data_IF_684869416698
#
_entry.id   IF_684869416698
#
_cell.length_a   1.000
_cell.length_b   1.000
_cell.length_c   1.000
_cell.angle_alpha   90.00
_cell.angle_beta   90.00
_cell.angle_gamma   90.00
#
_symmetry.space_group_name_H-M   'P 1'
#
loop_
_entity.id
_entity.type
_entity.pdbx_description
1 polymer ?
#
# COMPACT_ATOMS: atom_id res chain seq x y z
N UNK A 1 20.01 21.95 -26.45
CA UNK A 1 18.82 20.69 -26.74
C UNK A 1 19.05 19.61 -25.96
N UNK A 2 18.90 19.39 -24.56
CA UNK A 2 19.36 18.45 -23.67
C UNK A 2 18.88 17.31 -24.08
N UNK A 3 19.03 15.96 -23.98
CA UNK A 3 18.47 14.51 -24.45
C UNK A 3 18.30 14.55 -23.08
N UNK A 4 16.71 14.81 -22.00
CA UNK A 4 16.45 14.31 -21.07
C UNK A 4 15.88 12.57 -21.03
N UNK A 5 17.01 11.77 -20.78
CA UNK A 5 17.04 10.22 -20.52
C UNK A 5 16.33 9.95 -19.78
N UNK A 6 14.90 9.65 -19.64
CA UNK A 6 14.13 9.74 -18.89
C UNK A 6 14.72 8.03 -18.47
N UNK A 7 15.41 7.65 -17.73
CA UNK A 7 15.71 6.46 -17.05
C UNK A 7 14.44 5.93 -15.85
N UNK A 8 13.55 5.21 -16.33
CA UNK A 8 12.44 4.70 -15.42
C UNK A 8 13.43 4.18 -13.96
N UNK A 9 13.25 4.75 -13.06
CA UNK A 9 14.22 4.35 -11.74
C UNK A 9 13.49 3.02 -11.55
N UNK A 10 13.70 1.48 -11.41
CA UNK A 10 13.11 0.45 -11.15
C UNK A 10 12.94 1.04 -9.46
N UNK A 11 12.12 0.90 -8.57
CA UNK A 11 11.80 0.67 -7.71
C UNK A 11 12.45 -0.52 -7.27
N UNK A 12 12.79 -0.44 -6.04
CA UNK A 12 13.53 -1.80 -5.44
C UNK A 12 12.08 -1.88 -4.54
N UNK A 13 11.89 -3.32 -5.00
CA UNK A 13 11.01 -4.26 -4.65
C UNK A 13 12.15 -4.52 -3.02
N UNK A 14 11.60 -4.47 -1.63
CA UNK A 14 11.59 -4.64 -0.65
C UNK A 14 12.65 -5.79 -0.22
N UNK A 15 13.78 -6.07 0.30
CA UNK A 15 14.56 -7.42 0.73
C UNK A 15 13.91 -8.31 1.14
N UNK A 16 12.96 -9.04 0.81
CA UNK A 16 12.07 -9.70 1.31
C UNK A 16 12.73 -10.98 2.39
N UNK A 17 13.64 -12.09 1.17
CA UNK A 17 14.31 -12.36 2.10
C UNK A 17 14.69 -12.21 3.29
N UNK A 18 15.66 -10.38 3.53
CA UNK A 18 15.71 -10.67 4.92
C UNK A 18 14.39 -10.55 5.84
N UNK A 19 13.43 -9.57 5.04
CA UNK A 19 12.41 -9.60 6.20
C UNK A 19 11.69 -10.97 6.76
N UNK A 20 11.76 -12.14 5.83
CA UNK A 20 11.21 -13.30 6.61
C UNK A 20 12.31 -14.00 7.53
N UNK A 21 13.36 -13.49 7.08
CA UNK A 21 14.63 -14.21 8.43
C UNK A 21 14.80 -13.83 9.29
N UNK A 22 13.78 -12.35 9.51
CA UNK A 22 13.80 -11.73 10.81
C UNK A 22 12.30 -12.31 11.37
N UNK A 23 11.31 -12.88 10.70
CA UNK A 23 9.99 -13.08 10.91
C UNK A 23 9.74 -14.68 11.35
N UNK A 24 8.69 -14.62 12.49
CA UNK A 24 8.75 -15.96 13.30
C UNK A 24 7.65 -16.40 13.90
N UNK A 25 7.09 -17.39 13.30
CA UNK A 25 5.33 -18.12 13.88
C UNK A 25 5.58 -18.25 15.21
N UNK A 26 5.01 -17.94 15.96
CA UNK A 26 4.64 -18.04 18.07
C UNK A 26 3.49 -18.63 17.62
N UNK A 27 3.13 -19.99 18.69
CA UNK A 27 2.29 -20.77 18.64
C UNK A 27 2.32 -21.25 19.97
N UNK A 28 1.28 -21.99 19.98
CA UNK A 28 1.08 -22.91 21.51
C UNK A 28 -0.53 -23.34 21.50
N UNK A 29 -0.87 -24.28 21.88
CA UNK A 29 -2.35 -24.99 22.42
C UNK A 29 -3.20 -24.25 21.64
N UNK A 30 -3.16 -22.56 22.61
CA UNK A 30 -4.83 -21.91 22.72
C UNK A 30 -4.43 -20.68 21.92
N UNK A 31 -3.35 -20.57 21.13
CA UNK A 31 -2.50 -19.29 20.39
C UNK A 31 -1.85 -19.52 19.25
N UNK A 32 -2.01 -18.50 18.14
CA UNK A 32 -1.01 -18.74 17.27
C UNK A 32 -1.19 -16.93 17.11
N UNK A 33 0.27 -16.43 16.29
CA UNK A 33 0.32 -15.09 16.36
C UNK A 33 2.07 -14.85 15.66
N UNK A 34 2.36 -13.96 15.07
CA UNK A 34 3.73 -13.68 14.67
C UNK A 34 4.64 -13.06 15.68
N UNK A 35 5.55 -12.78 15.55
CA UNK A 35 6.74 -11.97 15.91
C UNK A 35 8.23 -11.84 14.93
N UNK A 36 9.22 -11.19 15.74
CA UNK A 36 10.43 -10.94 14.91
C UNK A 36 11.50 -11.31 16.05
N UNK A 37 12.95 -11.41 15.44
CA UNK A 37 13.92 -11.58 16.12
C UNK A 37 14.71 -10.54 16.11
N UNK A 38 15.54 -10.40 17.46
CA UNK A 38 16.21 -8.82 18.10
C UNK A 38 17.51 -9.37 18.57
N UNK A 39 18.65 -8.96 18.69
CA UNK A 39 19.56 -8.75 19.39
C UNK A 39 20.45 -10.47 18.61
N UNK A 40 20.50 -10.74 17.17
CA UNK A 40 21.03 -11.64 16.96
C UNK A 40 20.26 -12.92 17.05
N UNK A 41 18.78 -12.62 17.49
CA UNK A 41 18.55 -14.45 17.24
C UNK A 41 18.12 -14.81 18.79
N UNK A 42 17.96 -13.90 19.87
CA UNK A 42 18.18 -13.97 20.69
C UNK A 42 16.97 -13.80 21.78
N UNK A 43 16.22 -12.54 21.29
CA UNK A 43 14.78 -12.41 21.73
C UNK A 43 14.74 -12.51 21.02
N UNK A 44 13.17 -12.43 20.79
CA UNK A 44 11.39 -12.65 20.04
C UNK A 44 10.53 -11.58 20.33
N UNK A 45 10.36 -10.03 19.64
CA UNK A 45 9.56 -9.25 20.44
C UNK A 45 7.72 -10.38 19.56
N UNK A 46 6.71 -10.18 20.28
CA UNK A 46 5.45 -10.34 19.79
C UNK A 46 4.70 -9.22 20.64
N UNK A 47 3.67 -9.64 20.66
CA UNK A 47 1.76 -8.76 21.00
C UNK A 47 1.60 -9.87 22.30
N UNK A 48 1.45 -8.79 23.58
CA UNK A 48 1.39 -9.31 24.45
C UNK A 48 0.02 -10.46 24.68
N UNK A 49 -1.04 -9.66 24.01
CA UNK A 49 -2.11 -10.88 23.92
C UNK A 49 -1.97 -12.58 23.16
N UNK A 50 -0.77 -12.67 22.56
CA UNK A 50 -0.77 -13.69 21.74
C UNK A 50 0.70 -14.18 22.93
N UNK A 51 1.15 -13.68 23.54
CA UNK A 51 2.33 -14.49 24.60
C UNK A 51 1.13 -15.05 25.74
N UNK A 52 0.31 -14.35 26.66
CA UNK A 52 -0.22 -14.15 27.95
C UNK A 52 -0.77 -15.89 28.30
N UNK A 53 -1.40 -16.19 26.88
CA UNK A 53 -2.38 -17.45 27.24
C UNK A 53 -1.34 -18.59 27.08
N UNK A 54 -0.11 -18.76 27.23
CA UNK A 54 0.85 -19.66 27.49
C UNK A 54 1.96 -19.60 27.97
N UNK A 55 2.43 -18.21 27.60
CA UNK A 55 4.24 -17.59 28.33
C UNK A 55 4.19 -18.49 29.71
N UNK A 56 3.07 -18.80 30.49
CA UNK A 56 3.34 -18.72 31.94
C UNK A 56 3.47 -20.08 32.63
N UNK A 57 2.81 -20.88 31.59
CA UNK A 57 2.91 -22.47 31.32
C UNK A 57 3.98 -23.10 30.70
N UNK A 58 4.48 -22.44 29.84
CA UNK A 58 5.83 -22.78 29.60
C UNK A 58 5.61 -23.65 28.05
N UNK A 59 4.54 -23.60 27.25
CA UNK A 59 3.99 -24.28 26.43
C UNK A 59 3.83 -23.22 24.72
N UNK A 60 4.37 -21.76 24.90
CA UNK A 60 4.83 -20.81 24.47
C UNK A 60 6.20 -21.31 23.29
N UNK A 61 6.04 -21.38 21.95
CA UNK A 61 6.94 -22.23 21.40
C UNK A 61 7.05 -20.89 20.13
N UNK A 62 8.37 -20.46 19.48
CA UNK A 62 8.86 -20.20 18.64
C UNK A 62 9.69 -20.48 17.17
N UNK A 63 8.93 -20.54 16.36
CA UNK A 63 9.50 -21.51 15.04
C UNK A 63 9.79 -20.29 14.06
N UNK A 64 10.83 -20.92 13.33
CA UNK A 64 11.44 -19.75 12.31
C UNK A 64 11.24 -20.65 11.00
N UNK A 65 11.17 -19.90 9.57
CA UNK A 65 10.91 -20.48 8.05
C UNK A 65 11.80 -21.85 7.97
N UNK A 66 13.18 -21.51 8.67
CA UNK A 66 13.73 -22.94 8.28
C UNK A 66 14.21 -23.93 9.00
N UNK A 67 12.50 -24.36 10.00
CA UNK A 67 12.15 -25.19 10.67
C UNK A 67 12.67 -25.10 12.36
N UNK A 68 13.61 -24.24 12.84
CA UNK A 68 14.04 -24.41 13.51
C UNK A 68 12.98 -24.14 15.13
N UNK A 69 13.22 -24.60 16.50
CA UNK A 69 11.95 -24.15 17.15
C UNK A 69 13.24 -23.88 18.35
N UNK A 70 12.45 -23.10 19.30
CA UNK A 70 12.79 -22.78 20.74
C UNK A 70 11.62 -22.66 21.61
N UNK A 71 11.79 -23.22 22.97
CA UNK A 71 11.00 -22.42 23.86
C UNK A 71 11.62 -21.47 24.23
N UNK A 72 10.51 -20.82 24.94
CA UNK A 72 10.95 -19.29 25.43
C UNK A 72 10.58 -18.73 27.25
N UNK A 73 11.32 -17.91 27.37
CA UNK A 73 11.09 -17.39 28.53
C UNK A 73 10.34 -15.85 28.36
N UNK A 74 9.41 -15.72 28.94
CA UNK A 74 9.22 -13.96 29.41
C UNK A 74 10.25 -12.86 30.02
N UNK A 75 10.63 -12.00 29.14
CA UNK A 75 12.12 -11.27 29.82
C UNK A 75 11.09 -9.85 30.17
N UNK A 76 10.16 -9.39 29.47
CA UNK A 76 9.30 -8.17 29.68
C UNK A 76 8.28 -8.50 29.06
N UNK A 77 7.29 -7.16 29.60
CA UNK A 77 6.00 -7.18 28.79
C UNK A 77 5.32 -5.89 29.16
N UNK A 78 4.59 -5.37 28.27
CA UNK A 78 3.59 -3.89 28.25
C UNK A 78 2.57 -4.51 27.95
N UNK A 79 0.97 -4.66 29.11
CA UNK A 79 -0.27 -4.56 28.62
C UNK A 79 -0.58 -3.61 27.72
N UNK A 80 0.00 -2.04 28.07
CA UNK A 80 -1.15 -0.99 27.81
C UNK A 80 -0.44 -0.53 26.39
N UNK A 81 0.83 -1.48 25.76
CA UNK A 81 1.45 -1.08 24.79
C UNK A 81 0.98 -1.87 23.85
N UNK A 82 0.57 -3.57 24.39
CA UNK A 82 0.71 -4.76 23.94
C UNK A 82 1.88 -5.07 23.40
N UNK A 83 2.89 -5.19 24.49
CA UNK A 83 4.05 -5.76 23.84
C UNK A 83 4.61 -6.90 24.70
N UNK A 84 5.04 -7.82 24.26
CA UNK A 84 5.84 -9.00 24.83
C UNK A 84 7.36 -9.14 24.29
N UNK A 85 8.56 -8.99 25.13
CA UNK A 85 9.92 -9.60 24.80
C UNK A 85 10.19 -11.09 25.53
N UNK A 86 10.42 -12.14 24.64
CA UNK A 86 10.53 -13.27 25.07
C UNK A 86 11.85 -13.64 25.11
N UNK A 87 12.84 -14.25 25.64
CA UNK A 87 14.57 -14.93 25.38
C UNK A 87 13.84 -16.27 24.80
N UNK A 88 14.29 -16.13 23.88
CA UNK A 88 14.91 -17.84 23.51
C UNK A 88 15.92 -18.86 24.30
N UNK A 89 15.03 -19.89 24.89
CA UNK A 89 16.26 -21.00 24.94
C UNK A 89 17.20 -21.71 24.22
N UNK A 90 17.11 -21.50 23.02
CA UNK A 90 18.08 -22.03 21.50
C UNK A 90 17.97 -20.36 21.11
N UNK A 91 18.81 -19.74 21.41
CA UNK A 91 18.88 -18.65 19.91
C UNK A 91 18.79 -19.40 18.30
N UNK A 92 18.73 -18.12 17.54
CA UNK A 92 18.52 -18.49 16.18
C UNK A 92 19.14 -17.50 15.43
N UNK A 93 20.29 -17.88 15.13
CA UNK A 93 21.37 -17.44 13.95
C UNK A 93 20.46 -16.75 12.74
N UNK A 94 20.68 -15.47 12.94
CA UNK A 94 19.60 -14.27 12.41
C UNK A 94 19.93 -13.19 12.36
N UNK A 95 19.21 -12.42 11.44
CA UNK A 95 19.15 -10.88 11.30
C UNK A 95 18.19 -10.64 12.35
N UNK A 96 19.02 -9.00 12.93
CA UNK A 96 18.25 -8.66 13.55
C UNK A 96 17.96 -7.32 12.42
N UNK A 97 16.97 -6.61 11.95
CA UNK A 97 16.52 -5.44 11.48
C UNK A 97 16.53 -4.69 12.20
N UNK A 98 16.73 -3.13 11.81
CA UNK A 98 17.00 -1.87 12.54
C UNK A 98 15.49 -1.39 12.74
N UNK A 99 15.36 -0.90 13.79
CA UNK A 99 14.04 -0.22 14.19
C UNK A 99 13.99 1.48 13.95
N UNK A 100 12.82 1.57 13.08
CA UNK A 100 12.75 3.34 12.59
C UNK A 100 12.01 3.84 13.34
N UNK A 101 12.39 5.11 14.11
CA UNK A 101 12.05 6.09 14.92
C UNK A 101 10.98 6.67 14.06
N UNK A 102 9.72 6.85 15.63
CA UNK A 102 8.14 7.49 14.29
C UNK A 102 8.47 8.67 13.57
N UNK A 103 9.87 9.69 14.06
CA UNK A 103 9.98 10.83 13.45
C UNK A 103 10.40 10.90 11.68
N UNK A 104 11.08 9.37 11.28
CA UNK A 104 11.50 8.98 9.96
C UNK A 104 10.35 8.60 8.94
N UNK A 105 8.89 7.90 9.82
CA UNK A 105 8.13 7.48 9.72
C UNK A 105 6.73 8.85 8.80
N UNK A 106 6.00 8.55 7.61
CA UNK A 106 5.14 9.53 7.35
C UNK A 106 3.81 8.87 6.88
N UNK A 107 2.78 9.55 6.83
CA UNK A 107 1.60 9.47 6.14
C UNK A 107 2.05 9.17 4.55
N UNK A 108 1.33 7.71 4.40
CA UNK A 108 1.44 7.57 3.04
C UNK A 108 2.80 7.10 2.28
N UNK A 109 3.75 6.47 3.49
CA UNK A 109 4.85 5.43 3.49
C UNK A 109 4.60 4.11 3.12
N UNK A 110 5.21 3.79 2.13
CA UNK A 110 4.67 2.18 2.03
C UNK A 110 5.49 1.43 2.95
N UNK A 111 4.63 0.06 3.30
CA UNK A 111 4.85 -0.68 4.47
C UNK A 111 4.48 -2.09 3.81
N UNK A 112 5.46 -2.94 4.69
CA UNK A 112 4.95 -4.40 4.40
C UNK A 112 4.70 -5.40 5.83
N UNK A 113 3.62 -5.65 6.18
CA UNK A 113 3.27 -6.58 7.04
C UNK A 113 3.70 -8.02 7.06
N UNK A 114 4.66 -8.63 7.40
CA UNK A 114 5.00 -9.79 7.63
C UNK A 114 4.42 -10.79 8.66
N UNK A 115 3.95 -12.21 8.30
CA UNK A 115 3.08 -12.41 9.52
C UNK A 115 2.77 -13.70 9.11
N UNK A 116 2.20 -14.93 9.91
CA UNK A 116 1.73 -16.18 9.91
C UNK A 116 0.69 -16.42 10.24
N UNK A 117 -0.87 -15.56 9.16
CA UNK A 117 -2.11 -15.59 9.03
C UNK A 117 -2.74 -16.86 8.90
N UNK A 118 -3.94 -17.56 9.84
CA UNK A 118 -3.97 -18.58 10.53
C UNK A 118 -4.40 -18.86 8.60
N UNK A 119 -5.38 -17.84 8.08
CA UNK A 119 -6.03 -18.63 6.61
C UNK A 119 -5.38 -19.31 5.57
N UNK A 120 -3.77 -18.76 5.79
CA UNK A 120 -2.52 -19.14 4.81
C UNK A 120 -2.55 -20.63 5.44
N UNK A 121 -2.42 -21.04 6.42
CA UNK A 121 -2.40 -22.52 6.58
C UNK A 121 -3.43 -23.54 5.95
N UNK A 122 -4.64 -22.92 5.65
CA UNK A 122 -5.64 -24.21 5.06
C UNK A 122 -5.77 -24.56 3.56
N UNK A 123 -4.61 -24.31 3.15
CA UNK A 123 -4.60 -24.18 1.60
C UNK A 123 -3.09 -24.71 1.45
N UNK A 124 -2.63 -25.09 2.52
CA UNK A 124 -1.11 -25.38 1.94
C UNK A 124 -0.95 -26.39 2.63
N UNK A 125 -0.04 -27.86 2.22
CA UNK A 125 0.40 -29.05 3.04
C UNK A 125 1.41 -28.45 4.08
N UNK A 126 1.08 -28.98 5.58
CA UNK A 126 1.29 -28.33 6.43
C UNK A 126 2.84 -28.93 6.67
N UNK A 127 3.66 -29.51 5.69
CA UNK A 127 4.85 -29.77 5.71
C UNK A 127 5.72 -29.26 4.43
N UNK A 128 5.25 -27.87 4.54
CA UNK A 128 5.71 -27.70 2.70
C UNK A 128 6.14 -26.53 2.82
N UNK A 129 6.00 -25.42 3.67
CA UNK A 129 6.79 -23.99 4.08
C UNK A 129 6.19 -23.25 5.60
N UNK A 130 7.24 -23.23 6.16
CA UNK A 130 7.03 -22.13 7.36
C UNK A 130 6.90 -21.04 6.70
N UNK A 131 7.04 -20.12 5.32
CA UNK A 131 7.57 -18.97 4.83
C UNK A 131 6.37 -18.05 5.70
N UNK A 132 6.90 -16.63 5.74
CA UNK A 132 5.67 -16.14 6.60
C UNK A 132 5.09 -15.33 5.27
N UNK A 133 3.83 -14.54 5.52
CA UNK A 133 3.54 -14.11 4.43
C UNK A 133 3.24 -12.69 4.61
N UNK A 134 3.13 -11.93 3.44
CA UNK A 134 4.04 -10.02 3.26
C UNK A 134 2.67 -10.15 2.54
N UNK A 135 2.21 -8.54 3.26
CA UNK A 135 1.22 -8.08 3.09
C UNK A 135 1.40 -6.61 2.70
N UNK A 136 0.87 -6.03 1.52
CA UNK A 136 1.61 -4.79 1.16
C UNK A 136 0.49 -3.38 1.61
N UNK A 137 0.88 -2.34 2.35
CA UNK A 137 0.05 -1.16 2.77
C UNK A 137 0.73 0.12 2.83
N UNK A 138 0.24 1.23 3.33
CA UNK A 138 0.49 2.40 3.58
C UNK A 138 0.40 2.80 4.81
N UNK A 139 1.13 3.52 5.76
CA UNK A 139 0.58 4.81 6.89
C UNK A 139 -0.21 5.02 6.77
N UNK A 140 -1.19 4.57 7.22
CA UNK A 140 -2.82 5.70 6.54
C UNK A 140 -2.66 7.24 7.65
N UNK A 141 -2.25 7.01 9.00
CA UNK A 141 -2.13 8.13 9.93
C UNK A 141 -1.28 7.38 10.86
N UNK A 142 -0.66 8.76 11.96
CA UNK A 142 0.00 8.57 13.03
C UNK A 142 -0.71 8.90 14.16
N UNK A 143 -1.32 8.06 15.13
CA UNK A 143 -2.08 8.38 16.80
C UNK A 143 -1.32 8.19 17.98
N UNK A 144 -1.75 9.34 19.01
CA UNK A 144 -1.27 8.68 20.46
C UNK A 144 -3.00 7.77 20.77
N UNK A 145 -2.90 6.89 21.32
CA UNK A 145 -3.86 6.47 22.08
C UNK A 145 -3.30 5.75 23.34
N UNK A 146 -4.70 6.31 24.39
CA UNK A 146 -3.65 5.80 25.43
C UNK A 146 -2.21 6.08 26.34
N UNK A 147 -1.88 7.00 25.60
CA UNK A 147 -0.07 7.70 25.63
C UNK A 147 0.64 6.46 24.94
N UNK A 148 0.25 5.25 24.12
CA UNK A 148 0.84 4.41 23.19
C UNK A 148 0.59 5.59 21.66
N UNK A 149 1.98 5.46 20.83
CA UNK A 149 2.13 6.03 19.53
C UNK A 149 1.77 4.77 18.29
N UNK A 150 0.97 5.24 17.90
CA UNK A 150 0.31 3.85 16.65
C UNK A 150 0.15 4.66 15.52
N UNK A 151 0.40 3.45 14.36
CA UNK A 151 0.10 3.46 13.12
C UNK A 151 -1.26 2.81 12.79
N UNK A 152 -2.45 4.06 12.49
CA UNK A 152 -3.46 3.01 11.35
C UNK A 152 -2.39 3.27 10.18
N UNK A 153 -2.60 1.67 9.44
CA UNK A 153 -2.42 1.23 8.12
C UNK A 153 -3.39 0.52 7.53
N UNK A 154 -3.25 0.21 6.44
CA UNK A 154 -4.76 -0.55 5.09
C UNK A 154 -3.81 -1.50 4.66
N UNK A 155 -2.89 -2.25 4.94
CA UNK A 155 -2.35 -3.67 4.73
C UNK A 155 -3.12 -4.34 5.11
N UNK A 156 -3.61 -5.69 4.92
CA UNK A 156 -4.43 -6.83 5.38
C UNK A 156 -3.82 -7.27 6.53
N UNK A 157 -4.46 -7.23 7.71
CA UNK A 157 -3.75 -7.98 9.09
C UNK A 157 -5.22 -8.40 9.40
N UNK A 158 -4.77 -9.66 9.41
CA UNK A 158 -5.59 -11.18 9.72
C UNK A 158 -4.58 -11.60 10.60
N UNK A 159 -5.59 -12.27 11.35
CA UNK A 159 -5.59 -13.35 12.39
C UNK A 159 -4.22 -13.78 12.44
N UNK A 160 -3.28 -14.06 13.30
CA UNK A 160 -1.79 -14.37 13.10
C UNK A 160 -0.99 -13.19 12.82
N UNK A 161 -1.21 -12.68 12.51
CA UNK A 161 -0.55 -11.44 11.75
C UNK A 161 0.18 -10.38 12.92
N UNK A 162 -0.72 -10.67 13.86
CA UNK A 162 -0.49 -10.13 15.46
C UNK A 162 0.78 -10.70 16.14
N UNK A 163 1.50 -9.26 16.26
CA UNK A 163 2.94 -9.60 16.70
C UNK A 163 3.90 -9.63 15.78
N UNK A 164 3.47 -9.60 14.76
CA UNK A 164 4.39 -9.33 13.08
C UNK A 164 4.91 -8.17 12.93
N UNK A 165 6.09 -8.00 12.25
CA UNK A 165 7.00 -6.31 12.18
C UNK A 165 6.23 -5.92 10.58
N UNK A 166 6.13 -4.79 11.21
CA UNK A 166 5.81 -3.97 10.05
C UNK A 166 7.29 -3.03 9.72
N UNK A 167 7.31 -3.36 8.38
CA UNK A 167 8.28 -2.87 7.48
C UNK A 167 8.06 -2.00 6.78
N UNK A 168 9.37 -0.85 6.65
CA UNK A 168 9.81 -0.32 5.58
C UNK A 168 10.09 -0.82 4.42
N UNK A 169 9.96 0.09 3.29
CA UNK A 169 10.98 -0.66 1.72
C UNK A 169 12.14 -0.78 2.08
N UNK A 170 13.12 -0.48 3.20
CA UNK A 170 14.50 -1.08 2.98
C UNK A 170 14.54 -1.69 4.06
N UNK A 171 13.47 -2.54 4.33
CA UNK A 171 13.32 -3.91 5.31
C UNK A 171 13.78 -3.49 6.88
N UNK A 172 13.50 -1.85 6.87
CA UNK A 172 13.51 -1.85 8.43
C UNK A 172 12.25 -1.83 9.34
N UNK A 173 11.94 -2.25 10.72
CA UNK A 173 11.00 -1.78 11.44
C UNK A 173 10.36 -0.79 12.01
N UNK A 174 9.21 -0.44 10.96
CA UNK A 174 8.63 0.69 11.58
C UNK A 174 7.75 0.48 12.85
N UNK A 175 6.91 -0.32 13.14
CA UNK A 175 6.11 -0.86 13.63
C UNK A 175 5.75 -2.40 13.93
N UNK A 176 4.78 -2.72 15.30
CA UNK A 176 4.34 -4.05 15.58
C UNK A 176 2.85 -4.08 15.16
N UNK A 177 2.60 -5.28 14.26
CA UNK A 177 1.04 -5.23 13.84
C UNK A 177 0.39 -5.73 15.12
N UNK A 178 -0.67 -4.89 15.33
CA UNK A 178 -1.50 -5.39 16.16
C UNK A 178 -2.89 -5.89 16.16
N UNK A 179 -4.04 -5.11 16.42
CA UNK A 179 -5.31 -5.57 16.56
C UNK A 179 -6.02 -4.48 14.74
N UNK A 180 -6.91 -5.65 14.87
CA UNK A 180 -8.45 -4.72 13.45
C UNK A 180 -8.93 -3.88 14.37
N UNK A 181 -9.54 -2.87 13.85
CA UNK A 181 -10.54 -2.51 14.76
C UNK A 181 -11.68 -3.39 14.77
N UNK A 182 -12.58 -3.68 16.23
CA UNK A 182 -13.40 -4.41 16.36
C UNK A 182 -13.97 -3.44 17.16
N UNK A 183 -15.47 -3.38 16.58
CA UNK A 183 -16.65 -2.98 16.92
C UNK A 183 -17.51 -4.20 18.15
N UNK A 184 -17.91 -4.19 19.11
CA UNK A 184 -18.92 -5.37 19.91
C UNK A 184 -20.27 -4.15 19.58
N UNK A 185 -21.31 -5.88 18.14
CA UNK A 185 -22.26 -5.81 18.51
C UNK A 185 -22.89 -6.71 18.78
N UNK A 186 -24.39 -6.55 19.36
CA UNK A 186 -24.89 -7.40 20.05
C UNK A 186 -25.70 -8.00 18.57
N UNK A 187 -25.57 -9.28 18.70
CA UNK A 187 -26.28 -10.40 18.03
C UNK A 187 -27.33 -10.84 18.72
N UNK A 188 -28.65 -10.93 17.92
CA UNK A 188 -29.82 -11.87 18.23
C UNK A 188 -29.23 -13.20 18.05
N UNK A 189 -29.17 -14.34 19.35
CA UNK A 189 -29.32 -15.59 19.34
C UNK A 189 -30.29 -16.37 20.06
N UNK A 190 -30.67 -17.24 19.27
CA UNK A 190 -31.85 -17.95 20.46
C UNK A 190 -31.87 -18.28 21.79
N UNK A 191 -30.79 -17.73 22.46
CA UNK A 191 -30.33 -17.52 23.80
C UNK A 191 -30.38 -16.26 24.41
N UNK A 192 -30.76 -15.37 23.51
CA UNK A 192 -31.07 -13.76 23.65
C UNK A 192 -29.76 -13.06 22.92
N UNK A 193 -29.80 -11.41 23.36
CA UNK A 193 -28.49 -10.92 22.59
C UNK A 193 -27.38 -10.62 23.41
N UNK A 194 -26.23 -11.21 22.60
CA UNK A 194 -25.09 -11.74 22.95
C UNK A 194 -24.28 -10.96 22.25
N UNK A 195 -22.79 -10.10 22.85
CA UNK A 195 -22.32 -9.49 22.86
C UNK A 195 -21.21 -9.90 21.71
N UNK A 196 -21.06 -9.57 20.11
CA UNK A 196 -20.22 -10.15 18.81
C UNK A 196 -19.43 -9.29 19.19
N UNK A 197 -17.95 -9.81 18.79
CA UNK A 197 -17.03 -8.80 18.15
C UNK A 197 -16.83 -8.92 16.81
N UNK A 198 -17.51 -7.80 16.27
CA UNK A 198 -17.18 -7.80 14.73
C UNK A 198 -15.84 -7.07 14.29
N UNK A 199 -15.41 -7.29 13.43
CA UNK A 199 -14.18 -6.90 12.85
C UNK A 199 -14.46 -5.70 12.15
N UNK A 200 -14.81 -4.54 12.19
CA UNK A 200 -14.82 -3.54 11.49
C UNK A 200 -13.99 -2.93 9.97
N UNK A 201 -14.43 -2.65 9.03
CA UNK A 201 -13.54 -1.83 7.71
C UNK A 201 -12.27 -2.83 7.42
N UNK A 202 -12.59 -3.56 6.48
CA UNK A 202 -11.15 -4.18 5.74
C UNK A 202 -10.32 -2.49 4.78
N UNK A 203 -8.95 -2.85 5.46
CA UNK A 203 -8.28 -1.50 4.83
C UNK A 203 -7.75 -0.91 6.15
N UNK A 204 -8.18 -0.74 7.61
CA UNK A 204 -8.08 -0.58 8.91
C UNK A 204 -7.46 -1.27 9.61
N UNK A 205 -6.12 -1.45 9.80
CA UNK A 205 -5.73 -2.25 11.34
C UNK A 205 -4.50 -1.09 11.63
N UNK A 206 -3.98 -1.30 13.15
CA UNK A 206 -2.92 -1.08 13.74
C UNK A 206 -2.05 -1.55 13.71
N UNK A 207 -0.78 -0.64 13.67
CA UNK A 207 0.49 -0.99 14.17
C UNK A 207 1.17 -0.47 15.37
N UNK A 208 1.30 -0.82 16.74
CA UNK A 208 2.17 -0.42 17.30
C UNK A 208 3.52 0.74 16.83
N UNK A 209 3.73 1.44 17.33
CA UNK A 209 5.16 2.11 17.40
C UNK A 209 6.53 1.82 17.20
N UNK A 210 7.89 1.60 16.45
CA UNK A 210 8.81 0.65 16.88
C UNK A 210 9.22 1.94 18.10
N UNK A 211 9.20 2.89 18.09
CA UNK A 211 9.68 3.90 19.59
C UNK A 211 8.80 3.32 20.40
N UNK A 212 7.57 2.67 21.12
CA UNK A 212 7.37 2.42 22.17
C UNK A 212 8.20 0.68 22.66
N UNK A 213 8.58 0.12 21.26
CA UNK A 213 9.41 -0.93 21.77
C UNK A 213 11.11 -0.46 21.89
N UNK A 214 11.11 0.67 21.44
CA UNK A 214 12.62 0.96 21.88
C UNK A 214 12.45 1.13 23.43
N UNK A 215 11.49 2.12 24.12
CA UNK A 215 11.76 2.28 24.79
C UNK A 215 11.48 1.10 26.59
N UNK A 216 11.00 0.05 26.10
CA UNK A 216 10.51 -1.09 26.39
C UNK A 216 11.99 -1.96 26.40
N UNK A 217 13.10 -1.78 25.07
CA UNK A 217 14.59 -2.56 25.12
C UNK A 217 15.53 -1.90 25.89
N UNK A 218 15.06 -0.47 25.79
CA UNK A 218 16.45 0.61 26.65
C UNK A 218 15.86 0.06 28.42
N UNK A 219 14.42 -0.19 28.77
CA UNK A 219 14.17 -0.48 29.97
C UNK A 219 15.08 -2.21 30.85
N UNK A 220 14.71 -3.23 29.45
CA UNK A 220 15.47 -3.86 29.66
C UNK A 220 16.68 -4.39 29.72
N UNK A 221 17.53 -3.07 29.13
CA UNK A 221 19.31 -3.50 27.97
C UNK A 221 19.19 -4.02 27.57
N UNK A 222 18.81 -4.44 26.15
CA UNK A 222 18.14 -5.08 25.16
C UNK A 222 18.85 -4.39 23.80
N UNK A 223 20.24 -4.84 23.43
CA UNK A 223 20.81 -3.86 22.39
C UNK A 223 19.70 -4.42 21.38
N UNK A 224 19.56 -3.37 20.51
CA UNK A 224 19.22 -3.15 18.98
C UNK A 224 19.75 -2.14 18.36
N UNK A 225 19.20 -1.94 17.14
CA UNK A 225 19.88 -1.27 15.57
C UNK A 225 18.65 -0.08 15.54
N UNK A 226 19.40 1.05 14.89
CA UNK A 226 18.31 2.37 15.32
C UNK A 226 18.16 2.81 13.55
N UNK A 227 17.41 2.85 12.89
CA UNK A 227 17.48 3.36 11.27
C UNK A 227 18.01 4.76 11.32
N UNK A 228 19.05 5.66 10.75
CA UNK A 228 19.10 6.73 10.63
C UNK A 228 18.82 7.57 9.61
N UNK A 229 18.34 6.89 8.29
CA UNK A 229 17.80 7.23 7.38
C UNK A 229 16.73 7.20 6.82
N UNK A 230 16.14 8.21 6.45
CA UNK A 230 14.37 7.81 5.81
C UNK A 230 14.76 6.76 4.38
N UNK A 231 13.70 6.27 3.82
CA UNK A 231 13.67 5.97 2.62
C UNK A 231 13.82 6.94 2.01
N UNK A 232 14.00 7.52 0.52
CA UNK A 232 13.74 8.24 -0.19
C UNK A 232 12.80 8.08 -1.10
N UNK A 233 11.78 8.36 -0.77
CA UNK A 233 10.57 8.21 -1.50
C UNK A 233 10.95 8.62 -3.19
N UNK A 234 11.02 8.00 -4.15
CA UNK A 234 11.07 8.16 -4.98
C UNK A 234 11.34 9.67 -6.02
N UNK A 235 11.44 10.80 -5.37
CA UNK A 235 11.59 11.87 -6.60
C UNK A 235 13.17 11.95 -6.42
N UNK A 236 13.44 11.76 -7.87
CA UNK A 236 14.49 12.54 -8.10
C UNK A 236 16.19 11.94 -7.53
N UNK A 237 16.49 10.88 -7.78
CA UNK A 237 18.40 10.24 -7.22
C UNK A 237 18.92 11.66 -7.59
N UNK A 238 19.46 12.78 -6.89
CA UNK A 238 21.03 13.67 -6.95
C UNK A 238 21.96 12.14 -7.15
N UNK A 239 21.74 12.17 -8.16
CA UNK A 239 23.68 10.75 -8.47
C UNK A 239 24.21 11.93 -7.56
N UNK A 240 24.63 12.29 -6.40
CA UNK A 240 26.16 12.46 -5.80
C UNK A 240 27.01 11.71 -6.64
N UNK A 241 27.42 12.11 -7.84
CA UNK A 241 28.97 12.00 -8.49
C UNK A 241 29.85 12.19 -7.80
N UNK A 242 31.05 11.65 -7.32
CA UNK A 242 32.40 12.05 -6.71
C UNK A 242 32.47 13.16 -7.19
N UNK A 243 32.85 14.53 -6.25
CA UNK A 243 33.36 15.52 -7.04
C UNK A 243 34.71 15.63 -8.12
N UNK A 244 35.60 14.36 -7.77
CA UNK A 244 36.50 14.41 -8.74
C UNK A 244 35.72 13.58 -10.25
N UNK A 245 34.72 12.65 -10.32
CA UNK A 245 33.96 12.40 -11.02
C UNK A 245 33.57 13.63 -11.81
N UNK A 246 32.86 14.31 -11.25
CA UNK A 246 31.92 15.56 -11.88
C UNK A 246 33.13 16.27 -12.52
N UNK A 247 34.24 16.58 -11.85
CA UNK A 247 34.77 17.70 -12.17
C UNK A 247 35.61 17.50 -13.60
N UNK A 248 35.51 16.02 -13.93
CA UNK A 248 36.22 15.26 -15.22
C UNK A 248 35.38 15.05 -16.17
N UNK A 249 33.81 14.93 -15.95
CA UNK A 249 33.20 14.96 -17.01
C UNK A 249 32.64 16.37 -17.37
N UNK A 250 32.98 17.48 -16.87
CA UNK A 250 32.76 18.77 -16.94
C UNK A 250 33.49 19.34 -17.92
N UNK A 251 35.10 19.17 -17.49
CA UNK A 251 36.51 19.19 -18.63
C UNK A 251 36.26 18.59 -19.57
N UNK A 252 36.09 17.64 -19.67
CA UNK A 252 35.43 16.36 -20.81
C UNK A 252 34.34 17.35 -21.69
N UNK A 253 33.36 17.85 -21.23
CA UNK A 253 32.25 18.37 -22.04
C UNK A 253 32.47 19.99 -22.23
N UNK A 254 33.55 20.84 -21.59
CA UNK A 254 33.99 21.88 -21.86
C UNK A 254 34.81 21.70 -22.94
N UNK A 255 35.42 20.81 -22.94
CA UNK A 255 36.90 20.49 -24.31
C UNK A 255 35.85 20.04 -25.50
N UNK A 256 35.44 19.31 -25.10
CA UNK A 256 34.17 18.66 -26.63
C UNK A 256 33.53 20.23 -27.16
N UNK A 257 33.03 21.22 -26.31
CA UNK A 257 32.06 22.46 -26.69
C UNK A 257 33.29 23.00 -27.54
N UNK A 258 34.42 23.21 -27.00
CA UNK A 258 35.41 24.26 -27.94
C UNK A 258 35.95 23.72 -28.68
N UNK A 259 35.94 21.98 -28.87
CA UNK A 259 35.95 21.19 -30.32
C UNK A 259 35.09 21.59 -30.99
N UNK A 260 34.08 21.80 -30.75
CA UNK A 260 32.88 22.04 -31.67
C UNK A 260 32.66 23.09 -32.09
N UNK A 261 32.98 24.18 -31.38
CA UNK A 261 33.28 26.22 -32.01
C UNK A 261 34.42 25.90 -32.88
N UNK A 262 35.31 25.29 -32.52
CA UNK A 262 36.58 25.74 -33.15
C UNK A 262 36.56 25.35 -34.59
N UNK A 263 35.69 23.83 -34.80
CA UNK A 263 34.77 23.49 -36.09
C UNK A 263 34.32 23.97 -36.77
N UNK A 264 33.00 25.05 -35.99
CA UNK A 264 31.86 25.43 -36.39
C UNK A 264 33.01 27.03 -37.44
N UNK A 265 33.80 27.02 -37.20
CA UNK A 265 34.96 28.38 -37.45
C UNK A 265 35.45 28.12 -38.64
N UNK A 266 35.93 26.86 -39.30
CA UNK A 266 36.08 26.54 -40.08
C UNK A 266 35.19 26.72 -41.70
N UNK A 267 36.19 26.76 -43.14
CA UNK A 267 34.93 26.41 -43.78
C UNK A 267 34.67 25.41 -44.18
N UNK A 268 35.23 24.44 -43.96
CA UNK A 268 34.84 22.62 -44.02
C UNK A 268 33.60 22.55 -43.05
N UNK A 269 34.13 23.12 -41.54
CA UNK A 269 32.92 22.47 -40.48
C UNK A 269 31.57 23.24 -40.83
N UNK A 270 31.48 24.89 -41.28
CA UNK A 270 30.04 25.23 -41.62
C UNK A 270 29.45 24.94 -43.03
N UNK A 271 30.15 23.92 -43.91
CA UNK A 271 29.45 23.01 -44.97
C UNK A 271 28.99 21.63 -44.19
N UNK A 272 29.49 21.13 -43.10
CA UNK A 272 29.21 19.95 -42.53
C UNK A 272 27.98 20.11 -41.48
N UNK A 273 28.19 21.76 -40.91
CA UNK A 273 27.02 21.42 -40.11
C UNK A 273 25.66 21.89 -40.76
N UNK A 274 26.07 22.84 -42.15
CA UNK A 274 24.92 22.80 -43.10
C UNK A 274 24.06 21.33 -43.65
N UNK A 275 24.84 20.54 -43.49
CA UNK A 275 24.61 19.15 -44.12
C UNK A 275 23.91 18.26 -42.90
N UNK A 276 24.17 18.38 -41.69
CA UNK A 276 23.87 17.30 -40.40
C UNK A 276 22.43 18.21 -40.51
N UNK A 277 22.47 19.55 -40.07
CA UNK A 277 21.14 20.55 -40.03
C UNK A 277 20.20 20.52 -41.19
N UNK A 278 20.60 20.13 -42.21
CA UNK A 278 20.01 19.60 -43.70
C UNK A 278 19.26 18.17 -43.70
N UNK A 279 19.91 17.59 -43.39
CA UNK A 279 19.51 16.02 -42.86
C UNK A 279 19.02 15.70 -41.78
N UNK A 280 19.01 16.73 -40.93
CA UNK A 280 17.89 16.57 -38.70
C UNK A 280 16.63 17.79 -39.62
N UNK A 281 16.24 18.65 -40.42
CA UNK A 281 15.77 19.27 -40.94
C UNK A 281 14.99 18.33 -42.41
N UNK A 282 15.08 16.56 -42.83
CA UNK A 282 14.74 16.60 -44.01
C UNK A 282 13.10 16.94 -43.59
N UNK A 283 12.09 17.79 -44.75
CA UNK A 283 11.32 17.84 -44.76
C UNK A 283 10.01 17.89 -43.63
N UNK A 284 10.50 19.13 -42.98
CA UNK A 284 9.35 19.70 -41.99
C UNK A 284 8.60 20.27 -43.31
N UNK A 285 8.11 19.95 -44.11
CA UNK A 285 6.73 21.07 -44.67
C UNK A 285 6.30 21.86 -43.15
N UNK A 286 6.50 22.65 -43.11
CA UNK A 286 5.84 23.66 -41.93
C UNK A 286 4.30 23.12 -42.25
N UNK A 287 4.12 22.27 -41.43
CA UNK A 287 2.67 22.08 -40.57
C UNK A 287 1.65 23.21 -41.05
N UNK A 288 0.83 23.32 -42.29
CA UNK A 288 -0.21 23.87 -42.62
C UNK A 288 -0.86 24.01 -41.14
N UNK A 289 -0.37 25.18 -40.63
CA UNK A 289 -0.89 25.70 -39.43
C UNK A 289 -2.51 24.87 -38.76
N UNK A 290 -2.02 23.83 -37.61
CA UNK A 290 -3.09 23.55 -37.61
C UNK A 290 -3.75 24.31 -37.24
N UNK A 291 -5.22 24.50 -38.08
CA UNK A 291 -6.34 25.42 -37.83
C UNK A 291 -6.51 24.88 -36.14
N UNK A 292 -6.92 25.74 -34.94
CA UNK A 292 -7.08 25.41 -33.62
C UNK A 292 -8.38 24.25 -34.07
N UNK A 293 -8.42 23.53 -33.87
CA UNK A 293 -9.34 22.92 -33.42
C UNK A 293 -9.97 23.23 -31.92
N UNK A 294 -10.92 23.92 -32.14
CA UNK A 294 -11.57 24.33 -30.75
C UNK A 294 -11.82 23.21 -30.46
N UNK A 295 -11.03 23.58 -29.08
CA UNK A 295 -11.22 22.63 -28.03
C UNK A 295 -12.11 21.87 -27.84
N UNK A 296 -13.00 20.94 -28.32
CA UNK A 296 -14.41 20.62 -27.29
C UNK A 296 -13.95 20.00 -26.46
N UNK A 297 -14.50 20.39 -25.29
CA UNK A 297 -14.42 20.38 -24.00
C UNK A 297 -15.01 18.80 -23.67
N UNK A 298 -14.23 18.15 -23.77
CA UNK A 298 -14.66 16.66 -23.02
C UNK A 298 -15.31 16.63 -21.92
N UNK A 299 -16.86 15.98 -21.94
CA UNK A 299 -17.61 16.27 -20.88
C UNK A 299 -17.35 14.47 -20.71
N UNK A 300 -17.57 14.08 -18.98
CA UNK A 300 -17.42 12.83 -18.60
C UNK A 300 -19.04 12.08 -18.14
N UNK A 301 -19.01 11.42 -18.51
CA UNK A 301 -20.65 10.95 -18.56
C UNK A 301 -20.68 9.94 -18.33
N UNK A 302 -21.84 9.19 -16.95
CA UNK A 302 -22.38 8.14 -16.95
C UNK A 302 -23.50 7.99 -17.32
N UNK A 303 -23.42 6.61 -18.45
CA UNK A 303 -24.82 6.43 -19.07
C UNK A 303 -25.30 5.02 -18.57
N UNK A 304 -26.05 5.15 -18.10
CA UNK A 304 -27.19 3.49 -17.60
C UNK A 304 -27.40 2.90 -18.88
N UNK A 305 -27.49 1.84 -18.79
CA UNK A 305 -27.19 0.64 -20.10
C UNK A 305 -28.20 -0.37 -19.78
N UNK A 306 -28.81 -0.92 -18.78
CA UNK A 306 -29.25 -1.33 -18.12
C UNK A 306 -30.19 -1.14 -17.40
N UNK A 307 -31.30 -2.24 -17.11
CA UNK A 307 -31.74 -1.42 -15.12
C UNK A 307 -32.52 -0.61 -15.50
N UNK A 308 -32.95 0.28 -14.21
CA UNK A 308 -33.87 1.50 -13.61
C UNK A 308 -33.29 2.34 -14.54
N UNK A 309 -31.98 2.75 -14.60
CA UNK A 309 -31.21 3.85 -15.10
C UNK A 309 -30.95 4.15 -16.66
N UNK A 310 -31.98 2.99 -17.82
CA UNK A 310 -31.14 2.62 -18.88
C UNK A 310 -31.91 3.58 -19.81
N UNK A 311 -30.71 3.94 -20.55
CA UNK A 311 -31.01 5.50 -21.41
C UNK A 311 -31.24 6.66 -20.66
N UNK A 312 -30.36 6.87 -19.55
CA UNK A 312 -30.28 7.48 -18.42
C UNK A 312 -28.39 8.37 -18.70
N UNK A 313 -28.62 9.78 -18.65
CA UNK A 313 -26.94 10.13 -18.52
C UNK A 313 -26.80 11.49 -18.03
N UNK A 314 -25.44 10.93 -16.93
CA UNK A 314 -25.35 12.16 -15.79
C UNK A 314 -24.05 12.12 -16.02
N UNK A 315 -23.95 13.42 -16.52
CA UNK A 315 -22.43 14.58 -16.82
C UNK A 315 -22.18 14.40 -15.43
N UNK A 316 -20.66 13.96 -15.16
CA UNK A 316 -19.60 13.87 -13.98
C UNK A 316 -18.92 15.48 -13.70
N UNK A 317 -19.07 15.56 -12.65
CA UNK A 317 -18.12 16.89 -12.38
C UNK A 317 -16.95 16.13 -11.49
N UNK A 318 -16.06 16.97 -10.83
CA UNK A 318 -15.14 16.52 -9.74
C UNK A 318 -15.37 16.07 -8.55
N UNK A 319 -16.61 16.18 -8.38
CA UNK A 319 -17.41 15.50 -6.76
C UNK A 319 -17.43 14.64 -6.52
N UNK A 320 -17.08 13.86 -5.90
CA UNK A 320 -17.49 12.62 -5.66
C UNK A 320 -19.43 12.42 -6.06
N UNK A 321 -19.70 11.25 -6.69
CA UNK A 321 -21.05 10.46 -7.25
C UNK A 321 -21.60 9.66 -6.57
N UNK A 322 -22.58 9.48 -5.14
CA UNK A 322 -22.65 8.52 -4.21
C UNK A 322 -23.96 7.79 -5.38
N UNK A 323 -23.96 6.79 -5.15
CA UNK A 323 -24.77 5.77 -5.99
C UNK A 323 -25.08 4.92 -4.83
N UNK A 324 -26.93 5.05 -4.56
CA UNK A 324 -27.48 4.21 -3.64
C UNK A 324 -29.33 4.34 -3.43
N UNK A 325 -29.66 3.37 -2.29
CA UNK A 325 -31.30 3.70 -2.46
C UNK A 325 -31.37 4.94 -1.04
N UNK A 326 -30.77 5.28 -0.54
CA UNK A 326 -31.00 6.21 0.54
C UNK A 326 -30.94 7.67 0.19
N UNK A 327 -31.81 8.53 -0.24
CA UNK A 327 -31.77 9.97 -0.57
C UNK A 327 -30.94 11.02 0.31
N UNK A 328 -30.35 10.55 1.66
CA UNK A 328 -29.70 11.72 2.38
C UNK A 328 -28.21 11.36 2.37
N UNK A 329 -27.77 10.28 1.15
CA UNK A 329 -26.29 9.88 1.02
C UNK A 329 -25.89 9.72 0.00
N UNK A 330 -27.26 9.56 -0.79
CA UNK A 330 -26.74 9.13 -2.44
C UNK A 330 -27.29 10.55 -3.36
N UNK A 331 -26.70 10.77 -4.30
CA UNK A 331 -27.13 11.97 -5.26
C UNK A 331 -27.55 10.99 -6.44
N UNK A 332 -26.95 10.04 -7.35
CA UNK A 332 -28.24 8.90 -8.03
C UNK A 332 -28.67 7.56 -7.32
N UNK A 333 -30.53 7.88 -6.97
CA UNK A 333 -30.94 7.48 -5.75
C UNK A 333 -31.84 6.22 -6.68
N UNK A 334 -31.30 5.51 -5.98
CA UNK A 334 -32.77 4.41 -6.72
C UNK A 334 -33.75 4.25 -5.11
N UNK A 335 -35.02 3.60 -5.92
CA UNK A 335 -36.07 3.79 -5.07
C UNK A 335 -35.96 2.59 -4.06
N UNK A 336 -36.53 2.99 -2.67
CA UNK A 336 -36.75 2.25 -1.62
C UNK A 336 -36.95 1.20 -1.82
N UNK A 337 -37.73 0.34 -2.73
CA UNK A 337 -38.32 -1.03 -2.92
C UNK A 337 -37.14 -1.29 -3.84
N UNK A 338 -35.97 -1.10 -3.98
CA UNK A 338 -34.53 -1.57 -4.81
C UNK A 338 -33.79 -2.34 -3.42
N UNK A 339 -34.08 -3.13 -2.75
CA UNK A 339 -33.31 -4.21 -1.69
C UNK A 339 -32.30 -4.49 -1.90
N UNK A 340 -32.19 -4.90 -3.56
CA UNK A 340 -30.89 -5.40 -3.84
C UNK A 340 -29.98 -4.57 -3.83
N UNK A 341 -30.06 -3.21 -4.01
CA UNK A 341 -29.30 -1.78 -3.87
C UNK A 341 -28.81 -1.48 -2.26
N UNK A 342 -27.84 -1.23 -1.81
CA UNK A 342 -27.40 -0.65 -0.46
C UNK A 342 -27.30 0.81 -0.23
N UNK A 343 -27.89 1.16 1.30
CA UNK A 343 -28.47 2.53 0.81
C UNK A 343 -27.28 3.52 0.47
N UNK A 344 -26.07 3.45 0.88
CA UNK A 344 -24.85 3.74 -0.46
C UNK A 344 -23.94 2.79 -0.67
N UNK A 345 -24.18 2.44 -1.91
CA UNK A 345 -23.95 1.22 -2.86
C UNK A 345 -22.58 1.08 -3.37
N UNK A 346 -21.78 1.83 -3.75
CA UNK A 346 -20.52 2.86 -4.30
C UNK A 346 -20.44 4.08 -4.92
N UNK A 347 -19.37 4.20 -4.49
CA UNK A 347 -18.98 5.91 -4.93
C UNK A 347 -18.13 6.35 -6.26
N UNK A 348 -18.68 7.14 -7.22
CA UNK A 348 -17.88 7.62 -8.25
C UNK A 348 -16.66 8.68 -8.34
N UNK A 349 -15.98 8.92 -8.82
CA UNK A 349 -15.13 9.99 -8.78
C UNK A 349 -14.51 10.08 -10.45
N UNK A 350 -14.86 10.79 -11.06
CA UNK A 350 -13.89 11.58 -12.08
C UNK A 350 -12.33 12.10 -11.99
N UNK A 351 -11.31 11.49 -12.43
CA UNK A 351 -9.98 12.06 -12.43
C UNK A 351 -10.11 12.23 -13.68
N UNK A 352 -10.10 13.40 -14.00
CA UNK A 352 -9.25 14.17 -15.14
C UNK A 352 -8.30 14.01 -15.36
N UNK A 353 -6.98 13.67 -15.01
CA UNK A 353 -5.67 13.22 -14.92
C UNK A 353 -5.17 12.30 -15.88
N UNK A 354 -6.20 11.04 -14.96
CA UNK A 354 -6.40 10.01 -15.52
C UNK A 354 -7.80 9.68 -16.84
N UNK A 355 -8.27 10.62 -17.60
CA UNK A 355 -9.12 10.67 -17.82
C UNK A 355 -9.85 9.24 -17.99
N UNK A 356 -10.46 8.98 -16.65
CA UNK A 356 -11.00 8.16 -16.01
C UNK A 356 -11.79 8.36 -15.03
N UNK A 357 -12.50 6.87 -14.74
CA UNK A 357 -13.55 6.84 -13.42
C UNK A 357 -13.49 5.96 -12.18
N UNK A 358 -12.98 6.24 -11.25
CA UNK A 358 -13.00 5.58 -9.98
C UNK A 358 -14.04 5.01 -9.40
N UNK A 359 -14.37 4.08 -9.55
CA UNK A 359 -15.52 3.32 -8.85
C UNK A 359 -15.05 2.27 -7.58
N UNK A 360 -15.63 2.75 -6.63
CA UNK A 360 -15.35 1.98 -5.40
C UNK A 360 -16.56 1.74 -4.62
N UNK A 361 -16.60 0.47 -4.50
CA UNK A 361 -17.92 -0.31 -3.61
C UNK A 361 -17.89 0.00 -2.09
N UNK A 362 -19.31 1.12 -1.65
CA UNK A 362 -19.06 1.08 -0.20
C UNK A 362 -20.11 -0.26 0.42
N UNK A 363 -19.06 -1.27 0.45
CA UNK A 363 -19.58 -2.44 1.18
C UNK A 363 -21.32 -2.82 0.95
N UNK A 364 -21.03 -2.72 -0.32
CA UNK A 364 -22.22 -3.27 -0.65
C UNK A 364 -23.22 -4.36 -0.43
N UNK A 365 -24.55 -4.90 0.06
CA UNK A 365 -24.70 -6.31 0.27
C UNK A 365 -24.38 -6.98 -0.94
N UNK A 366 -24.63 -6.76 -2.16
CA UNK A 366 -24.89 -7.88 -3.07
C UNK A 366 -23.24 -7.29 -3.76
N UNK A 367 -22.86 -6.55 -4.19
CA UNK A 367 -21.50 -6.15 -4.47
C UNK A 367 -21.44 -5.22 -5.58
N UNK A 368 -20.29 -4.39 -5.82
CA UNK A 368 -20.54 -3.55 -7.13
C UNK A 368 -19.34 -4.29 -7.98
N UNK A 369 -19.87 -4.80 -9.74
CA UNK A 369 -18.76 -5.72 -10.22
C UNK A 369 -18.17 -4.31 -11.81
N UNK A 370 -16.88 -4.71 -12.17
CA UNK A 370 -16.01 -4.14 -13.00
C UNK A 370 -15.90 -5.33 -14.31
N UNK A 371 -15.67 -5.28 -15.37
CA UNK A 371 -15.88 -6.70 -16.54
C UNK A 371 -16.15 -7.78 -15.89
N UNK A 372 -17.57 -7.62 -15.34
CA UNK A 372 -17.76 -9.12 -14.40
C UNK A 372 -17.24 -9.56 -13.66
N UNK A 373 -16.03 -9.25 -12.60
CA UNK A 373 -15.44 -9.49 -11.59
C UNK A 373 -15.84 -8.30 -10.61
N UNK A 374 -16.66 -9.04 -9.41
CA UNK A 374 -16.75 -8.32 -8.25
C UNK A 374 -15.71 -7.57 -7.64
N UNK A 375 -15.93 -6.25 -7.13
CA UNK A 375 -14.48 -5.69 -6.65
C UNK A 375 -15.02 -6.04 -5.07
N UNK A 376 -13.80 -5.96 -4.39
CA UNK A 376 -13.81 -6.53 -3.24
C UNK A 376 -13.89 -4.99 -2.65
N UNK A 377 -15.01 -4.96 -1.63
CA UNK A 377 -15.66 -4.32 -0.87
C UNK A 377 -14.68 -3.30 -0.45
N UNK A 378 -14.56 -1.70 -0.37
CA UNK A 378 -13.70 -0.55 0.04
C UNK A 378 -12.64 -0.19 -1.01
N UNK A 379 -12.76 -1.40 -1.85
CA UNK A 379 -11.56 -1.05 -3.27
C UNK A 379 -11.98 0.04 -4.61
N UNK A 380 -11.48 0.11 -4.82
CA UNK A 380 -11.87 1.69 -5.78
C UNK A 380 -10.82 0.72 -7.49
N UNK A 381 -11.70 0.91 -8.73
CA UNK A 381 -10.98 0.35 -10.12
C UNK A 381 -11.14 1.57 -11.41
N UNK A 382 -10.13 2.32 -11.07
CA UNK A 382 -10.36 3.00 -12.28
C UNK A 382 -10.45 1.88 -13.74
N UNK A 383 -11.81 2.89 -14.44
CA UNK A 383 -12.50 2.48 -15.71
C UNK A 383 -12.22 3.65 -16.84
N UNK A 384 -11.58 3.65 -17.65
CA UNK A 384 -11.60 4.04 -19.26
C UNK A 384 -12.89 4.31 -19.87
N UNK A 385 -12.99 5.17 -20.61
CA UNK A 385 -14.26 5.63 -21.71
C UNK A 385 -14.35 3.87 -22.29
N UNK A 386 -15.52 3.79 -22.44
CA UNK A 386 -16.42 2.33 -22.69
C UNK A 386 -16.45 1.61 -21.79
N UNK A 387 -15.76 1.13 -20.72
CA UNK A 387 -15.59 0.69 -19.43
C UNK A 387 -17.13 0.71 -19.17
N UNK A 388 -17.19 -0.64 -18.33
CA UNK A 388 -18.90 -0.93 -17.71
C UNK A 388 -18.54 -1.41 -16.53
N UNK A 389 -19.31 -1.12 -15.67
CA UNK A 389 -19.54 -1.32 -14.21
C UNK A 389 -21.25 -1.83 -14.08
N UNK A 390 -21.75 -2.99 -13.12
CA UNK A 390 -22.70 -3.22 -12.91
C UNK A 390 -22.98 -3.04 -11.24
N UNK A 391 -24.10 -3.18 -10.49
CA UNK A 391 -24.49 -3.33 -9.22
C UNK A 391 -25.48 -4.32 -9.08
N UNK A 392 -24.67 -5.59 -8.00
CA UNK A 392 -25.95 -6.29 -7.37
C UNK A 392 -25.74 -7.54 -8.54
N UNK A 393 -26.96 -7.60 -9.04
CA UNK A 393 -27.29 -8.82 -9.47
C UNK A 393 -26.84 -8.86 -11.06
N UNK A 394 -26.00 -7.80 -11.62
CA UNK A 394 -25.54 -7.49 -13.04
C UNK A 394 -26.79 -6.91 -13.62
N UNK A 395 -28.40 -6.90 -13.19
CA UNK A 395 -28.98 -6.04 -13.78
C UNK A 395 -28.84 -4.19 -13.96
N UNK A 396 -28.43 -3.80 -13.29
CA UNK A 396 -27.95 -2.47 -13.42
C UNK A 396 -26.54 -1.85 -13.58
N UNK A 397 -26.69 -2.16 -14.63
CA UNK A 397 -25.36 -1.54 -16.01
C UNK A 397 -25.15 0.02 -16.06
N UNK A 398 -23.97 0.24 -16.13
CA UNK A 398 -23.93 1.80 -16.14
C UNK A 398 -22.31 1.56 -17.26
N UNK A 399 -22.15 2.62 -18.14
CA UNK A 399 -20.74 3.08 -18.80
C UNK A 399 -20.59 4.17 -18.54
N UNK A 400 -19.19 4.43 -18.24
CA UNK A 400 -17.96 5.35 -18.51
C UNK A 400 -18.14 5.99 -20.01
N UNK A 401 -18.61 7.19 -20.52
CA UNK A 401 -18.15 7.79 -21.59
C UNK A 401 -17.26 9.35 -21.68
N UNK A 402 -16.67 9.71 -22.25
CA UNK A 402 -15.94 11.23 -22.53
C UNK A 402 -16.08 11.33 -23.91
N UNK A 403 -17.12 12.05 -23.61
CA UNK A 403 -18.06 12.50 -25.54
C UNK A 403 -17.70 14.03 -25.22
N UNK A 404 -17.35 14.35 -26.82
CA UNK A 404 -17.38 16.14 -26.84
C UNK A 404 -18.34 17.07 -26.41
N UNK A 405 -18.61 18.06 -25.87
CA UNK A 405 -19.70 18.84 -25.98
C UNK A 405 -20.15 19.17 -26.93
N UNK A 406 -21.86 18.44 -27.18
CA UNK A 406 -22.71 19.14 -28.35
C UNK A 406 -23.01 20.51 -27.85
N UNK A 407 -22.37 21.17 -28.46
CA UNK A 407 -22.62 22.85 -28.85
C UNK A 407 -24.81 22.78 -29.11
N UNK A 408 -25.26 23.33 -28.11
CA UNK A 408 -26.52 23.34 -28.48
C UNK A 408 -26.94 24.58 -29.34
#
# INVERSE_FOLDING_TARGET
MGLLVYGSVAQASPPSEKMDSVTVLITCPKASGSGFLLDQGRHVVTNWHVAVKCVNKGTLKVIHQNGQKSSVGLRGYNERKDLAILDLKTPFSGYSAPLVPSNLVQKMDDIWVNGYPGAAFGIGDRNTSLEPTSTKGIISRKVTSNRVKMFQIDAAVNPGNSGGPVFNELGEIAGIATLKSQVEVMEVTPQGPQPVRVTFGEGIAWAVSADELMEELDELGIPYQVANTRPESGLVGTVTVDDRTSTKIAIAAAVLSLIAMLIAFTKQGRTIIKEVVNRSVGTLTPPSQPQLKENKSMVPELRGLSGRFSGVSVELDDQPLVVGRDPRVAQLVFPEGALNISKRHCVLTYDPNNKGLWVKDCWSTNGTFVNKNKLSSGHAKLLLPGDCFYLSNMDEKFMFSLDPKETA
#
